data_IF_466850491026
#
_entry.id   IF_466850491026
#
_cell.length_a   1.000
_cell.length_b   1.000
_cell.length_c   1.000
_cell.angle_alpha   90.00
_cell.angle_beta   90.00
_cell.angle_gamma   90.00
#
_symmetry.space_group_name_H-M   'P 1'
#
loop_
_entity.id
_entity.type
_entity.pdbx_description
1 polymer ?
#
# COMPACT_ATOMS: atom_id res chain seq x y z
N UNK A 1 -13.61 7.93 4.82
CA UNK A 1 -12.43 6.57 4.06
C UNK A 1 -13.54 5.53 4.79
N UNK A 2 -13.86 5.07 3.61
CA UNK A 2 -14.22 3.27 3.31
C UNK A 2 -13.40 2.50 2.72
N UNK A 3 -13.66 1.33 2.99
CA UNK A 3 -12.60 0.19 2.39
C UNK A 3 -12.34 0.23 0.98
N UNK A 4 -13.31 0.56 0.41
CA UNK A 4 -13.48 0.45 -1.10
C UNK A 4 -12.74 1.73 -1.59
N UNK A 5 -12.94 3.29 -0.89
CA UNK A 5 -12.30 4.05 -1.07
C UNK A 5 -10.82 4.12 -0.76
N UNK A 6 -10.25 3.37 0.05
CA UNK A 6 -9.13 2.94 0.30
C UNK A 6 -8.27 2.16 -0.63
N UNK A 7 -8.77 0.91 -1.23
CA UNK A 7 -8.79 0.38 -2.09
C UNK A 7 -8.28 1.10 -3.44
N UNK A 8 -9.04 1.60 -3.51
CA UNK A 8 -9.33 2.73 -4.67
C UNK A 8 -8.02 3.66 -4.74
N UNK A 9 -7.49 4.34 -3.93
CA UNK A 9 -6.51 4.95 -3.21
C UNK A 9 -5.18 4.22 -3.54
N UNK A 10 -5.19 3.07 -2.80
CA UNK A 10 -3.93 2.18 -3.09
C UNK A 10 -3.45 1.82 -4.69
N UNK A 11 -4.70 1.90 -5.45
CA UNK A 11 -4.43 1.09 -6.63
C UNK A 11 -3.89 2.31 -7.75
N UNK A 12 -4.84 4.02 -7.38
CA UNK A 12 -4.15 5.04 -7.86
C UNK A 12 -2.68 5.24 -7.56
N UNK A 13 -2.28 4.76 -6.28
CA UNK A 13 -0.91 5.43 -5.78
C UNK A 13 -0.34 4.49 -6.43
N UNK A 14 -0.27 2.72 -6.73
CA UNK A 14 0.07 1.85 -7.51
C UNK A 14 0.39 2.09 -8.65
N UNK A 15 -0.29 2.77 -9.72
CA UNK A 15 -0.41 3.27 -11.17
C UNK A 15 0.19 4.49 -11.42
N UNK A 16 0.21 5.80 -10.61
CA UNK A 16 0.82 6.82 -10.51
C UNK A 16 2.03 7.00 -10.41
N UNK A 17 2.91 6.05 -9.17
CA UNK A 17 4.19 5.84 -9.42
C UNK A 17 5.01 4.94 -9.89
N UNK A 18 4.23 4.04 -10.81
CA UNK A 18 4.48 2.54 -11.57
C UNK A 18 5.09 1.58 -10.49
N UNK A 19 4.33 1.20 -9.44
CA UNK A 19 4.84 0.13 -9.04
C UNK A 19 4.10 -1.19 -9.16
N UNK A 20 5.19 -2.39 -9.48
CA UNK A 20 4.49 -3.52 -10.47
C UNK A 20 3.54 -4.71 -9.09
N UNK A 21 2.76 -4.16 -8.69
CA UNK A 21 2.32 -4.84 -7.19
C UNK A 21 0.83 -4.82 -7.62
N UNK A 22 0.23 -5.95 -7.41
CA UNK A 22 -1.14 -6.22 -7.03
C UNK A 22 -1.48 -5.92 -5.85
N UNK A 23 -2.57 -5.42 -5.73
CA UNK A 23 -3.59 -5.05 -4.29
C UNK A 23 -3.99 -6.58 -3.64
N UNK A 24 -3.48 -7.57 -2.64
CA UNK A 24 -4.10 -8.25 -2.54
C UNK A 24 -5.31 -7.94 -1.26
N UNK A 25 -4.98 -7.29 -0.36
CA UNK A 25 -5.88 -7.07 0.79
C UNK A 25 -6.11 -5.64 1.48
N UNK A 26 -6.53 -4.95 1.57
CA UNK A 26 -6.79 -3.62 2.70
C UNK A 26 -7.77 -4.14 3.92
N UNK A 27 -7.88 -3.97 4.89
CA UNK A 27 -7.98 -3.89 6.31
C UNK A 27 -8.11 -3.01 6.99
N UNK A 28 -9.26 -2.55 7.86
CA UNK A 28 -9.50 -1.76 8.77
C UNK A 28 -8.35 -2.25 10.31
N UNK A 29 -7.70 -1.26 10.72
CA UNK A 29 -7.38 -1.85 12.35
C UNK A 29 -7.41 -0.57 13.22
N UNK A 30 -7.47 -0.55 14.39
CA UNK A 30 -7.00 0.32 15.34
C UNK A 30 -6.43 1.59 14.92
N UNK A 31 -4.98 1.47 14.23
CA UNK A 31 -4.37 2.21 14.10
C UNK A 31 -4.60 3.10 12.59
N UNK A 32 -5.36 2.49 11.78
CA UNK A 32 -5.29 2.89 10.16
C UNK A 32 -6.29 2.09 9.79
N UNK A 33 -4.91 1.79 8.41
CA UNK A 33 -5.49 0.19 7.33
C UNK A 33 -4.41 -0.49 7.43
N UNK A 34 -4.61 -1.42 6.99
CA UNK A 34 -2.99 -2.38 7.17
C UNK A 34 -3.36 -2.56 5.94
N UNK A 35 -2.22 -2.61 4.44
CA UNK A 35 -2.48 -3.02 3.48
C UNK A 35 -1.59 -3.77 2.54
N UNK A 36 -1.89 -4.95 2.28
CA UNK A 36 -1.44 -6.20 1.79
C UNK A 36 -1.18 -6.13 0.15
N UNK A 37 0.26 -5.84 0.00
CA UNK A 37 0.51 -5.66 -1.50
C UNK A 37 0.86 -7.08 -2.07
N UNK A 38 1.43 -7.12 -3.63
CA UNK A 38 2.18 -8.74 -3.82
C UNK A 38 3.34 -7.88 -5.08
N UNK A 39 4.70 -8.11 -5.07
CA UNK A 39 5.37 -7.53 -6.29
C UNK A 39 5.81 -8.47 -6.17
N UNK A 40 6.64 -8.38 -7.65
CA UNK A 40 7.63 -8.94 -8.36
C UNK A 40 8.10 -10.73 -7.55
N UNK A 41 9.04 -11.58 -7.87
CA UNK A 41 9.18 -12.85 -7.77
C UNK A 41 8.78 -13.34 -5.95
N UNK A 42 9.49 -12.25 -5.07
CA UNK A 42 10.05 -12.76 -3.56
C UNK A 42 8.98 -11.99 -2.55
N UNK A 43 7.53 -11.77 -2.81
CA UNK A 43 7.21 -11.24 -1.37
C UNK A 43 5.88 -10.74 -1.30
N UNK A 44 5.06 -10.81 -0.53
CA UNK A 44 4.29 -10.24 0.27
C UNK A 44 4.20 -8.83 0.59
N UNK A 45 4.02 -7.51 0.57
CA UNK A 45 4.56 -6.48 0.94
C UNK A 45 3.44 -6.65 2.18
N UNK A 46 3.52 -6.11 3.26
CA UNK A 46 2.09 -5.89 4.64
C UNK A 46 2.90 -4.17 5.05
N UNK A 47 2.28 -2.82 4.81
CA UNK A 47 2.18 -1.55 4.97
C UNK A 47 1.31 -1.04 5.39
N UNK A 48 1.08 0.05 6.95
CA UNK A 48 -0.12 0.95 7.59
C UNK A 48 -0.18 2.28 7.51
N UNK A 49 -1.39 1.95 6.83
CA UNK A 49 -1.76 3.28 5.98
C UNK A 49 -2.19 4.41 7.13
N UNK A 50 -2.31 5.49 7.71
CA UNK A 50 -2.79 6.37 9.06
C UNK A 50 -3.07 7.29 8.02
N UNK A 51 -4.53 8.14 8.40
CA UNK A 51 -5.26 9.04 7.77
C UNK A 51 -5.51 8.88 6.16
N UNK A 52 -5.10 8.00 5.40
CA UNK A 52 -5.26 8.28 4.02
C UNK A 52 -4.68 9.21 2.89
N UNK A 53 -3.40 9.18 3.58
CA UNK A 53 -2.87 10.42 2.92
C UNK A 53 -1.65 9.54 1.70
N UNK A 54 -1.94 9.88 0.79
CA UNK A 54 -1.28 9.35 -0.84
C UNK A 54 0.49 9.93 -0.50
N UNK A 55 1.03 10.45 -0.07
CA UNK A 55 1.74 10.73 0.63
C UNK A 55 2.45 9.91 1.77
N UNK A 56 1.86 9.62 2.47
CA UNK A 56 2.60 8.16 4.00
C UNK A 56 2.55 6.94 3.22
N UNK A 57 1.00 6.52 1.95
CA UNK A 57 1.41 5.37 1.52
C UNK A 57 2.55 5.30 0.61
N UNK A 58 2.94 6.80 -0.45
CA UNK A 58 4.05 6.51 -1.26
C UNK A 58 5.95 5.75 -0.61
N UNK A 59 5.27 7.05 0.66
CA UNK A 59 6.85 6.94 1.63
C UNK A 59 6.62 5.25 2.01
N UNK A 60 5.93 4.82 2.97
CA UNK A 60 5.98 3.65 3.51
C UNK A 60 6.32 2.20 2.13
N UNK A 61 5.81 2.64 1.38
CA UNK A 61 5.72 1.48 0.46
C UNK A 61 7.38 2.00 -0.13
N UNK A 62 7.88 2.95 -0.60
CA UNK A 62 9.08 3.52 -1.01
C UNK A 62 10.29 2.92 -0.09
N UNK A 63 10.46 3.14 1.55
CA UNK A 63 11.04 2.59 1.96
C UNK A 63 11.29 1.16 2.61
N UNK A 64 10.11 0.58 1.70
CA UNK A 64 9.97 -1.01 2.06
C UNK A 64 10.43 -1.89 0.64
N UNK A 65 10.61 -1.21 0.02
CA UNK A 65 11.26 -1.64 -1.44
C UNK A 65 12.85 -0.90 -1.19
N UNK A 66 12.91 -0.44 -0.61
CA UNK A 66 14.49 -0.17 -0.59
C UNK A 66 15.40 -0.47 0.57
N UNK A 67 14.45 -1.30 1.76
CA UNK A 67 14.98 -2.46 2.78
C UNK A 67 14.96 -3.91 2.27
N UNK A 68 14.69 -3.71 0.78
CA UNK A 68 14.97 -5.51 0.26
C UNK A 68 15.81 -5.06 -1.23
N UNK A 69 16.94 -3.96 -1.34
CA UNK A 69 17.94 -4.13 -2.27
C UNK A 69 19.36 -3.70 -1.68
#
# INVERSE_FOLDING_TARGET
>A
MTRAEMEALVRDVCIHYGFPFEVVSVTASPEGWTVRVRGGTDGTVVFSVHDGRPLAMRVAIHERLQAES
#
